data_IF_634400904008
#
_entry.id   IF_634400904008
#
_cell.length_a   1.000
_cell.length_b   1.000
_cell.length_c   1.000
_cell.angle_alpha   90.00
_cell.angle_beta   90.00
_cell.angle_gamma   90.00
#
_symmetry.space_group_name_H-M   'P 1'
#
loop_
_entity.id
_entity.type
_entity.pdbx_description
1 polymer ?
#
# COMPACT_ATOMS: atom_id res chain seq x y z
N UNK A 1 -4.04 -17.62 -9.04
CA UNK A 1 -3.04 -17.48 -8.41
C UNK A 1 -2.88 -16.02 -8.47
N UNK A 2 -2.33 -15.01 -7.50
CA UNK A 2 -1.99 -13.74 -7.35
C UNK A 2 -0.88 -13.07 -8.34
N UNK A 3 -1.14 -11.94 -8.53
CA UNK A 3 -0.42 -11.22 -9.66
C UNK A 3 0.26 -10.34 -9.20
N UNK A 4 1.36 -9.65 -9.03
CA UNK A 4 2.00 -8.55 -8.66
C UNK A 4 2.25 -7.76 -10.19
N UNK A 5 2.19 -6.16 -10.36
CA UNK A 5 2.75 -5.81 -11.23
C UNK A 5 3.40 -4.12 -10.92
N UNK A 6 4.33 -3.97 -11.23
CA UNK A 6 4.98 -2.72 -11.47
C UNK A 6 4.24 -1.46 -11.62
N UNK A 7 4.37 -0.10 -10.64
CA UNK A 7 3.31 0.50 -10.99
C UNK A 7 3.21 1.31 -12.21
N UNK A 8 4.72 1.69 -13.50
CA UNK A 8 4.69 1.51 -14.37
C UNK A 8 3.95 0.63 -15.61
N UNK A 9 3.52 -0.61 -15.15
CA UNK A 9 2.78 -1.75 -15.80
C UNK A 9 1.01 -1.59 -15.59
N UNK A 10 0.92 -1.31 -14.67
CA UNK A 10 -0.42 -1.73 -13.95
C UNK A 10 -0.27 -1.08 -12.96
N UNK A 11 -1.40 0.26 -12.97
CA UNK A 11 -1.46 0.86 -10.98
C UNK A 11 -1.95 -0.26 -10.23
N UNK A 12 -3.46 -0.53 -10.58
CA UNK A 12 -4.01 -1.13 -9.55
C UNK A 12 -3.27 -2.62 -8.98
N UNK A 13 -3.02 -3.39 -9.66
CA UNK A 13 -1.91 -4.53 -9.40
C UNK A 13 -0.84 -4.14 -8.47
N UNK A 14 -0.28 -2.98 -8.52
CA UNK A 14 1.17 -2.35 -7.45
C UNK A 14 1.42 -1.94 -6.64
N UNK A 15 -1.01 -1.58 -6.12
CA UNK A 15 -1.15 -1.21 -4.88
C UNK A 15 -1.41 -2.30 -3.80
N UNK A 16 -0.59 -2.25 -2.33
CA UNK A 16 -0.65 -3.34 -1.91
C UNK A 16 -0.85 -2.54 -0.13
N UNK A 17 -1.12 -3.59 0.49
CA UNK A 17 -0.80 -3.39 1.92
C UNK A 17 0.34 -4.34 2.15
N UNK A 18 1.06 -4.09 3.50
CA UNK A 18 2.40 -4.85 3.47
C UNK A 18 3.38 -4.29 5.02
N UNK A 19 4.34 -5.54 5.32
CA UNK A 19 4.98 -5.32 6.75
C UNK A 19 6.94 -4.60 6.41
N UNK A 20 6.92 -3.49 5.81
CA UNK A 20 8.06 -2.85 5.89
C UNK A 20 9.58 -4.04 6.62
N UNK A 21 9.19 -4.46 7.38
CA UNK A 21 10.15 -5.33 7.94
C UNK A 21 9.55 -6.62 9.21
N UNK A 22 10.43 -7.17 9.21
CA UNK A 22 9.51 -8.81 10.08
C UNK A 22 9.69 -8.43 11.60
N UNK A 23 9.95 -7.12 11.71
CA UNK A 23 9.15 -6.58 12.99
C UNK A 23 8.08 -5.08 13.22
N UNK A 24 7.20 -5.22 12.35
CA UNK A 24 6.24 -4.17 11.96
C UNK A 24 4.88 -5.21 12.33
N UNK A 25 4.75 -4.70 13.93
CA UNK A 25 3.02 -5.00 13.92
C UNK A 25 1.97 -4.59 12.87
N UNK A 26 2.02 -3.37 12.35
CA UNK A 26 0.84 -2.77 11.40
C UNK A 26 1.67 -2.84 9.92
N UNK A 27 0.60 -3.01 8.82
CA UNK A 27 0.72 -3.02 7.57
C UNK A 27 0.85 -1.72 7.00
N UNK A 28 1.47 -1.39 5.70
CA UNK A 28 1.61 0.15 5.53
C UNK A 28 1.28 -0.04 3.86
N UNK A 29 0.60 0.76 3.70
CA UNK A 29 -0.09 0.82 2.48
C UNK A 29 0.89 1.32 1.61
N UNK A 30 1.01 1.04 0.10
CA UNK A 30 2.37 1.19 -0.57
C UNK A 30 1.96 1.25 -2.53
N UNK A 31 3.04 1.33 -2.90
CA UNK A 31 3.00 1.32 -4.55
C UNK A 31 4.18 0.27 -4.90
N UNK A 32 3.97 -1.12 -5.52
CA UNK A 32 5.50 -1.30 -6.53
C UNK A 32 5.62 -0.65 -7.56
N UNK A 33 7.16 -0.28 -7.18
CA UNK A 33 7.80 0.56 -8.20
C UNK A 33 8.43 -0.54 -9.46
N UNK A 34 9.48 -1.40 -8.40
CA UNK A 34 9.99 -1.89 -8.83
C UNK A 34 9.98 -3.72 -8.62
N UNK A 35 10.26 -5.04 -9.15
CA UNK A 35 10.34 -5.66 -9.60
C UNK A 35 11.60 -6.42 -9.58
N UNK A 36 12.43 -7.34 -8.59
CA UNK A 36 14.00 -8.04 -8.95
C UNK A 36 13.65 -8.85 -8.64
N UNK A 37 14.40 -9.70 -9.56
CA UNK A 37 14.74 -11.07 -9.31
C UNK A 37 16.30 -11.16 -8.47
N UNK A 38 16.65 -11.66 -7.33
CA UNK A 38 18.15 -12.17 -7.21
C UNK A 38 18.01 -13.44 -6.88
N UNK A 39 18.65 -14.30 -7.92
CA UNK A 39 18.53 -15.57 -8.01
C UNK A 39 17.16 -16.10 -8.52
N UNK A 40 16.57 -17.31 -7.25
CA UNK A 40 15.11 -17.96 -7.92
C UNK A 40 14.14 -16.75 -6.68
N UNK A 41 14.81 -16.02 -5.91
CA UNK A 41 13.72 -14.75 -4.98
C UNK A 41 13.68 -13.64 -5.67
N UNK A 42 12.00 -13.18 -6.03
CA UNK A 42 12.12 -12.29 -6.24
C UNK A 42 12.22 -11.21 -5.07
N UNK A 43 12.10 -9.95 -5.61
CA UNK A 43 11.84 -8.82 -4.00
C UNK A 43 11.43 -7.72 -5.02
N UNK A 44 10.50 -7.14 -3.91
CA UNK A 44 9.55 -5.81 -4.14
C UNK A 44 10.12 -4.37 -3.80
N UNK A 45 10.33 -3.55 -4.26
CA UNK A 45 10.64 -1.95 -4.25
C UNK A 45 9.37 -1.18 -3.93
N UNK A 46 8.71 -1.11 -3.21
CA UNK A 46 8.22 -0.08 -2.59
C UNK A 46 8.11 0.84 -2.12
N UNK A 47 7.08 1.78 -2.73
CA UNK A 47 7.22 3.43 -2.02
C UNK A 47 6.20 3.54 -1.31
N UNK A 48 6.00 4.02 -0.16
CA UNK A 48 4.78 4.11 0.70
C UNK A 48 3.89 5.34 0.40
N UNK A 49 2.63 4.90 0.30
CA UNK A 49 1.67 6.40 0.68
C UNK A 49 1.88 6.93 1.63
N UNK A 50 2.00 8.23 1.08
CA UNK A 50 1.95 9.34 2.56
C UNK A 50 0.79 9.30 3.07
N UNK A 51 1.10 9.24 4.65
CA UNK A 51 0.29 9.22 5.80
C UNK A 51 -0.72 10.67 5.88
N UNK A 52 -1.57 10.55 6.24
CA UNK A 52 -2.84 11.90 6.32
C UNK A 52 -1.93 12.63 7.40
N UNK A 53 -1.52 14.20 7.63
CA UNK A 53 -1.11 15.15 9.11
C UNK A 53 -1.88 14.56 10.06
N UNK A 54 -1.24 14.68 10.91
CA UNK A 54 -2.40 14.33 12.34
C UNK A 54 -3.31 14.83 12.81
N UNK A 55 -3.02 16.43 11.98
CA UNK A 55 -4.57 17.44 12.02
C UNK A 55 -5.66 17.63 11.34
N UNK A 56 -5.42 16.45 10.13
CA UNK A 56 -6.83 15.75 9.62
C UNK A 56 -7.65 14.65 9.94
N UNK A 57 -8.76 14.74 9.83
CA UNK A 57 -9.53 14.08 10.35
C UNK A 57 -9.88 12.86 9.24
N UNK A 58 -9.57 11.08 9.38
CA UNK A 58 -10.01 10.47 8.60
C UNK A 58 -11.28 9.62 9.12
N UNK A 59 -12.78 9.94 8.50
CA UNK A 59 -14.21 9.57 8.56
C UNK A 59 -14.13 7.84 9.18
N UNK A 60 -13.14 6.99 8.03
CA UNK A 60 -13.38 5.36 8.57
C UNK A 60 -12.71 5.25 9.53
N UNK A 61 -11.95 5.65 10.29
CA UNK A 61 -11.76 5.48 11.81
C UNK A 61 -12.65 4.71 12.62
N UNK A 62 -14.21 5.39 12.06
CA UNK A 62 -15.28 5.16 13.11
C UNK A 62 -16.28 3.78 12.66
N UNK A 63 -15.45 3.26 11.51
CA UNK A 63 -16.25 1.67 11.12
C UNK A 63 -15.11 1.24 11.24
N UNK A 64 -15.04 0.05 12.10
CA UNK A 64 -14.09 -1.15 12.04
C UNK A 64 -14.29 -1.74 11.16
N UNK A 65 -15.12 -2.35 11.00
CA UNK A 65 -15.87 -3.19 9.87
C UNK A 65 -15.54 -2.63 8.12
N UNK A 66 -15.68 -1.75 7.99
CA UNK A 66 -14.85 -0.79 6.97
C UNK A 66 -13.84 -0.63 6.65
N UNK A 67 -12.91 -1.64 5.99
CA UNK A 67 -11.41 -1.84 5.35
C UNK A 67 -10.50 -0.38 4.88
N UNK A 68 -11.05 0.52 5.11
CA UNK A 68 -10.78 1.85 4.62
C UNK A 68 -9.90 3.07 5.74
N UNK A 69 -9.29 3.32 4.96
CA UNK A 69 -8.05 5.09 5.93
C UNK A 69 -7.86 5.46 4.73
N UNK A 70 -7.90 7.08 5.01
CA UNK A 70 -7.41 8.17 4.80
C UNK A 70 -6.19 8.44 4.26
N UNK A 71 -5.52 8.74 3.44
CA UNK A 71 -4.17 8.88 3.03
C UNK A 71 -4.21 10.31 2.34
N UNK A 72 -2.65 10.92 2.63
CA UNK A 72 -2.35 11.81 1.82
C UNK A 72 -2.96 11.52 0.02
N UNK A 73 -3.06 12.33 -0.47
CA UNK A 73 -3.02 11.41 -1.91
C UNK A 73 -1.78 11.33 -2.62
N UNK A 74 -0.59 12.02 -2.56
CA UNK A 74 1.09 11.92 -2.69
C UNK A 74 1.69 10.51 -2.24
N UNK A 75 2.90 10.25 -2.72
CA UNK A 75 3.77 8.95 -2.42
C UNK A 75 4.74 9.53 -1.27
N UNK A 76 5.26 9.03 -0.02
CA UNK A 76 6.20 9.04 0.84
C UNK A 76 7.28 9.89 -0.24
N UNK A 77 8.40 10.58 0.43
CA UNK A 77 9.20 11.10 -0.13
C UNK A 77 10.69 10.26 0.43
N UNK A 78 10.18 9.29 1.79
CA UNK A 78 10.97 8.49 1.89
C UNK A 78 11.79 7.77 0.46
N UNK A 79 12.81 7.07 1.23
CA UNK A 79 13.36 5.53 0.10
C UNK A 79 12.20 4.23 -0.05
N UNK A 80 12.01 3.50 -0.94
CA UNK A 80 11.27 2.63 -1.10
C UNK A 80 12.46 1.60 0.03
N UNK A 81 10.79 0.85 0.29
CA UNK A 81 11.20 -0.31 1.08
C UNK A 81 11.39 -1.65 0.28
N UNK A 82 12.31 -2.55 0.37
CA UNK A 82 13.23 -3.41 -0.23
C UNK A 82 11.81 -4.73 0.86
N UNK A 83 11.13 -5.28 0.16
CA UNK A 83 10.67 -6.51 0.63
C UNK A 83 10.50 -8.06 0.04
N UNK A 84 10.54 -9.21 0.40
CA UNK A 84 10.08 -10.19 -0.36
C UNK A 84 8.72 -10.26 -0.73
N UNK A 85 8.01 -11.06 -1.26
CA UNK A 85 6.85 -11.20 -1.90
C UNK A 85 5.53 -11.20 -0.51
N UNK A 86 6.36 -12.32 0.19
CA UNK A 86 5.72 -13.06 1.31
C UNK A 86 5.53 -12.04 2.66
N UNK A 87 5.61 -10.74 2.86
CA UNK A 87 5.49 -9.42 2.99
C UNK A 87 4.25 -8.84 2.81
N UNK A 88 3.84 -8.55 1.40
CA UNK A 88 2.60 -8.30 1.44
C UNK A 88 1.21 -9.05 1.83
N UNK A 89 0.92 -8.08 2.80
CA UNK A 89 -0.95 -8.84 3.16
C UNK A 89 -1.53 -8.69 2.02
N UNK A 90 -1.72 -7.78 1.16
CA UNK A 90 -2.81 -7.79 0.77
C UNK A 90 -2.80 -6.68 -0.74
N UNK A 91 -3.56 -6.93 -1.77
CA UNK A 91 -3.58 -5.59 -3.01
C UNK A 91 -4.72 -5.16 -2.27
N UNK A 92 -4.77 -3.71 -2.39
CA UNK A 92 -5.61 -2.51 -1.61
C UNK A 92 -6.29 -1.46 -3.31
N UNK A 93 -7.28 -1.37 -3.05
CA UNK A 93 -7.84 -0.43 -4.23
C UNK A 93 -7.57 1.29 -3.51
N UNK A 94 -7.32 2.36 -3.87
CA UNK A 94 -6.99 3.29 -4.25
C UNK A 94 -7.71 4.61 -4.85
N UNK A 95 -8.63 5.41 -4.15
CA UNK A 95 -8.90 6.61 -4.86
C UNK A 95 -8.78 7.60 -4.61
N UNK A 96 -8.91 8.60 -4.94
CA UNK A 96 -8.34 10.56 -5.18
C UNK A 96 -9.86 10.71 -5.13
N UNK A 97 -10.25 11.41 -3.49
CA UNK A 97 -11.42 12.24 -3.61
C UNK A 97 -11.55 13.35 -3.16
N UNK A 98 -10.25 14.11 -2.61
CA UNK A 98 -9.82 15.43 -2.76
C UNK A 98 -8.06 15.72 -3.22
N UNK A 99 -8.01 16.58 -3.46
CA UNK A 99 -6.94 17.09 -4.37
C UNK A 99 -5.33 16.86 -2.99
N UNK A 100 -5.76 16.62 -1.81
CA UNK A 100 -4.36 16.50 -1.20
C UNK A 100 -4.84 14.91 -0.11
N UNK A 101 -5.88 14.22 -0.73
CA UNK A 101 -6.36 13.03 0.23
C UNK A 101 -6.78 11.85 -0.94
N UNK A 102 -6.47 10.75 -0.46
CA UNK A 102 -6.75 9.23 -1.02
C UNK A 102 -7.36 8.68 -0.05
N UNK A 103 -8.75 7.75 -0.39
CA UNK A 103 -8.70 6.40 0.45
C UNK A 103 -8.36 5.42 -0.10
N UNK A 104 -7.50 4.30 1.23
CA UNK A 104 -7.65 2.78 0.40
C UNK A 104 -7.81 2.25 1.17
N UNK A 105 -8.51 1.26 0.52
CA UNK A 105 -9.59 0.49 0.73
C UNK A 105 -8.24 -1.10 0.78
N UNK A 106 -8.83 -1.93 1.61
CA UNK A 106 -7.92 -3.62 1.88
C UNK A 106 -9.23 -4.29 1.10
N UNK A 107 -8.51 -4.83 -0.06
CA UNK A 107 -8.89 -5.54 -0.94
C UNK A 107 -9.51 -7.26 0.13
N UNK A 108 -8.28 -7.30 1.14
CA UNK A 108 -9.10 -9.21 1.73
C UNK A 108 -10.06 -9.43 1.99
N UNK A 109 -10.56 -8.05 2.82
CA UNK A 109 -12.22 -8.05 2.99
C UNK A 109 -13.32 -7.44 2.39
N UNK A 110 -13.38 -7.45 1.22
CA UNK A 110 -14.46 -7.10 0.52
C UNK A 110 -14.84 -8.71 0.19
N UNK A 111 -16.51 -9.02 0.45
CA UNK A 111 -17.10 -10.36 0.66
C UNK A 111 -18.10 -9.73 -0.64
#
# INVERSE_FOLDING_TARGET
GVTFSRSTMHLGGSLVLYYPTASSVEPVAGSIQRIVTRGDQPCFYIKRQKTLPPSAFDPFRRYSFFSAKVYSSDMSNKPEDKVPPSSVLSHVARYKFSGKRAVILNLCKVS
#
